data_IF_312589265189
#
_entry.id   IF_312589265189
#
_cell.length_a   1.000
_cell.length_b   1.000
_cell.length_c   1.000
_cell.angle_alpha   90.00
_cell.angle_beta   90.00
_cell.angle_gamma   90.00
#
_symmetry.space_group_name_H-M   'P 1'
#
loop_
_entity.id
_entity.type
_entity.pdbx_description
1 polymer ?
#
# COMPACT_ATOMS: atom_id res chain seq x y z
N UNK A 1 18.42 -6.79 11.37
CA UNK A 1 17.97 -5.95 10.89
C UNK A 1 17.97 -5.85 9.27
N UNK A 2 16.48 -6.60 8.41
CA UNK A 2 16.50 -6.37 6.83
C UNK A 2 15.76 -5.42 6.74
N UNK A 3 16.86 -4.69 5.87
CA UNK A 3 16.49 -3.39 4.34
C UNK A 3 16.40 -4.29 2.87
N UNK A 4 14.99 -2.56 2.91
CA UNK A 4 14.49 -2.68 1.45
C UNK A 4 14.79 -1.63 0.94
N UNK A 5 15.00 -1.76 -0.70
CA UNK A 5 14.80 -0.40 -1.34
C UNK A 5 13.65 -0.59 -2.03
N UNK A 6 12.41 0.22 -2.28
CA UNK A 6 11.98 0.47 -3.15
C UNK A 6 12.72 1.39 -4.29
N UNK A 7 12.06 1.29 -5.61
CA UNK A 7 12.37 1.15 -6.80
C UNK A 7 10.92 1.77 -7.88
N UNK A 8 10.88 2.59 -8.44
CA UNK A 8 10.73 3.22 -9.72
C UNK A 8 10.74 2.09 -11.33
N UNK A 9 9.78 2.28 -11.95
CA UNK A 9 9.60 1.32 -13.52
C UNK A 9 11.32 1.19 -14.19
N UNK A 10 11.77 2.28 -13.68
CA UNK A 10 13.54 2.40 -14.57
C UNK A 10 14.17 1.85 -13.78
N UNK A 11 14.00 1.56 -12.20
CA UNK A 11 15.35 1.34 -11.05
C UNK A 11 15.89 2.28 -10.67
N UNK A 12 15.75 3.68 -11.49
CA UNK A 12 16.58 4.56 -10.31
C UNK A 12 15.89 5.48 -9.76
N UNK A 13 16.90 6.45 -9.40
CA UNK A 13 16.38 7.60 -8.57
C UNK A 13 17.75 8.79 -8.52
N UNK A 14 17.33 9.51 -8.89
CA UNK A 14 18.42 11.30 -9.07
C UNK A 14 19.19 10.11 -10.37
N UNK A 15 19.57 10.07 -11.01
CA UNK A 15 20.25 8.97 -12.33
C UNK A 15 21.26 8.16 -12.03
N UNK A 16 21.32 7.64 -10.81
CA UNK A 16 21.77 6.18 -10.15
C UNK A 16 20.74 5.02 -10.32
N UNK A 17 21.23 4.67 -10.92
CA UNK A 17 20.52 3.10 -11.54
C UNK A 17 21.22 1.64 -10.75
N UNK A 18 20.09 1.40 -10.20
CA UNK A 18 19.81 0.13 -9.07
C UNK A 18 19.43 -0.91 -9.53
N UNK A 19 20.42 -1.65 -9.95
CA UNK A 19 20.89 -3.52 -10.58
C UNK A 19 21.26 -4.22 -9.28
N UNK A 20 20.80 -5.76 -9.56
CA UNK A 20 21.04 -6.68 -8.73
C UNK A 20 22.94 -6.66 -8.78
N UNK A 21 23.31 -6.84 -7.31
CA UNK A 21 24.91 -6.60 -7.31
C UNK A 21 25.11 -5.49 -6.36
N UNK A 22 26.10 -5.13 -6.48
CA UNK A 22 27.29 -3.62 -5.77
C UNK A 22 26.41 -3.27 -6.66
N UNK A 23 26.10 -1.83 -5.47
CA UNK A 23 25.53 -0.51 -6.42
C UNK A 23 26.54 0.87 -5.22
N UNK A 24 27.14 1.61 -5.95
CA UNK A 24 28.69 2.24 -5.07
C UNK A 24 27.88 3.73 -5.17
N UNK A 25 27.82 4.62 -3.90
CA UNK A 25 27.34 5.96 -4.23
C UNK A 25 28.01 6.82 -4.97
N UNK A 26 28.17 7.65 -5.68
CA UNK A 26 29.10 7.83 -6.70
C UNK A 26 29.73 9.40 -6.40
N UNK A 27 29.17 10.02 -4.45
CA UNK A 27 29.07 11.30 -3.94
C UNK A 27 30.23 10.71 -2.80
N UNK A 28 30.86 12.09 -2.56
CA UNK A 28 31.73 11.70 -1.39
C UNK A 28 30.47 11.92 0.06
N UNK A 29 31.03 10.52 0.63
CA UNK A 29 29.75 10.26 1.90
C UNK A 29 29.52 11.50 2.66
N UNK A 30 28.56 11.67 2.88
CA UNK A 30 28.15 12.43 3.58
C UNK A 30 26.90 11.88 4.57
N UNK A 31 27.11 11.83 6.05
CA UNK A 31 26.35 11.25 7.11
C UNK A 31 25.29 12.12 7.35
N UNK A 32 25.41 13.40 6.96
CA UNK A 32 24.14 14.47 7.49
C UNK A 32 22.97 14.73 6.41
N UNK A 33 23.15 13.90 5.13
CA UNK A 33 22.95 14.66 4.32
C UNK A 33 21.32 14.55 4.25
N UNK A 34 19.98 14.96 3.78
CA UNK A 34 19.09 14.50 3.64
C UNK A 34 18.57 14.74 2.53
N UNK A 35 17.83 13.42 1.86
CA UNK A 35 17.60 13.27 0.05
C UNK A 35 18.35 14.19 -1.09
N UNK A 36 19.80 14.17 -0.41
CA UNK A 36 20.93 14.73 -1.26
C UNK A 36 20.87 13.86 -2.89
N UNK A 37 20.91 14.58 -4.31
CA UNK A 37 20.47 14.00 -5.03
C UNK A 37 21.77 13.01 -5.36
N UNK A 38 21.45 11.56 -5.74
CA UNK A 38 22.85 10.91 -5.63
C UNK A 38 22.85 9.69 -4.50
N UNK A 39 22.48 10.00 -3.49
CA UNK A 39 22.55 9.10 -2.53
C UNK A 39 21.73 8.17 -2.38
N UNK A 40 22.61 6.66 -1.83
CA UNK A 40 21.91 5.41 -1.64
C UNK A 40 20.81 5.23 -0.26
N UNK A 41 19.82 5.65 -0.25
CA UNK A 41 18.92 5.44 0.59
C UNK A 41 17.84 4.41 0.29
N UNK A 42 17.30 3.45 1.94
CA UNK A 42 16.56 2.67 1.86
C UNK A 42 15.74 2.61 3.03
N UNK A 43 14.80 1.89 3.34
CA UNK A 43 14.54 1.37 5.10
C UNK A 43 14.56 -0.01 5.48
N UNK A 44 13.92 -0.07 6.59
CA UNK A 44 13.89 -1.19 7.06
C UNK A 44 12.63 -1.91 6.90
N UNK A 45 12.37 -2.90 7.06
CA UNK A 45 11.12 -4.16 7.20
C UNK A 45 9.62 -3.15 7.45
N UNK A 46 9.55 -2.72 9.00
CA UNK A 46 9.43 -1.93 9.91
C UNK A 46 8.37 -0.30 8.83
N UNK A 47 9.16 0.06 8.06
CA UNK A 47 9.05 1.43 7.79
C UNK A 47 8.53 1.23 5.64
N UNK A 48 8.49 0.24 5.43
CA UNK A 48 8.43 -0.35 3.75
C UNK A 48 7.30 -0.04 3.26
N UNK A 49 6.35 0.02 4.12
CA UNK A 49 4.95 0.66 3.44
C UNK A 49 4.69 2.16 3.02
N UNK A 50 5.65 2.77 4.31
CA UNK A 50 5.79 4.61 4.08
C UNK A 50 6.14 5.46 3.00
N UNK A 51 6.90 3.95 1.83
CA UNK A 51 7.59 4.58 0.97
C UNK A 51 7.21 3.44 -0.70
N UNK A 52 5.68 3.40 -0.58
CA UNK A 52 5.40 2.91 -2.00
C UNK A 52 4.89 3.83 -3.36
N UNK A 53 4.81 5.30 -2.46
CA UNK A 53 5.10 6.35 -3.62
C UNK A 53 6.30 6.13 -4.64
N UNK A 54 7.16 5.49 -4.06
CA UNK A 54 8.62 5.55 -5.05
C UNK A 54 8.24 4.44 -6.12
N UNK A 55 7.54 3.35 -5.86
CA UNK A 55 8.08 2.62 -6.77
C UNK A 55 7.05 1.26 -6.41
N UNK A 56 6.93 0.30 -7.52
CA UNK A 56 6.78 -1.28 -7.10
C UNK A 56 7.90 -2.20 -6.99
N UNK A 57 9.03 -1.89 -7.57
CA UNK A 57 9.95 -2.85 -7.85
C UNK A 57 10.78 -2.88 -6.03
N UNK A 58 10.89 -4.05 -5.77
CA UNK A 58 11.71 -3.48 -4.45
C UNK A 58 12.88 -4.73 -4.39
N UNK A 59 14.01 -4.60 -3.83
CA UNK A 59 14.61 -5.31 -3.76
C UNK A 59 15.44 -5.45 -2.34
N UNK A 60 16.10 -6.25 -1.75
CA UNK A 60 16.46 -6.41 -0.70
C UNK A 60 17.79 -5.80 -0.52
N UNK A 61 18.49 -5.14 0.62
CA UNK A 61 19.60 -4.29 0.83
C UNK A 61 20.52 -4.92 2.19
N UNK A 62 21.90 -5.57 1.67
CA UNK A 62 23.00 -6.55 2.24
C UNK A 62 23.97 -4.72 1.99
N UNK A 63 24.62 -4.69 3.47
CA UNK A 63 25.59 -3.31 3.96
C UNK A 63 26.74 -4.38 3.62
N UNK A 64 28.21 -3.94 2.47
CA UNK A 64 29.03 -4.60 2.16
C UNK A 64 29.75 -3.99 3.88
N UNK A 65 30.94 -4.68 4.33
CA UNK A 65 32.01 -4.69 5.54
C UNK A 65 32.28 -3.23 5.51
N UNK A 66 32.75 -3.05 4.20
CA UNK A 66 33.98 -1.76 3.48
C UNK A 66 32.82 -0.30 3.33
N UNK A 67 31.46 -0.79 3.20
CA UNK A 67 30.20 0.03 3.25
C UNK A 67 30.47 1.45 4.43
N UNK A 68 30.57 2.61 4.44
CA UNK A 68 30.14 3.66 5.70
C UNK A 68 28.08 3.52 5.28
N UNK A 69 27.64 3.62 6.52
CA UNK A 69 26.41 3.36 6.99
C UNK A 69 26.38 4.14 8.02
N UNK A 70 24.73 4.68 8.35
CA UNK A 70 24.06 5.38 9.03
C UNK A 70 22.63 5.81 9.04
N UNK A 71 21.95 5.59 10.16
CA UNK A 71 20.72 6.31 10.29
C UNK A 71 20.85 7.62 9.91
N UNK A 72 20.04 7.89 8.53
CA UNK A 72 19.20 9.08 8.15
C UNK A 72 18.68 9.92 9.15
N UNK A 73 19.16 11.33 9.49
CA UNK A 73 18.75 12.25 10.67
C UNK A 73 17.51 12.70 9.92
N UNK A 74 17.10 12.72 9.10
CA UNK A 74 15.97 13.30 8.21
C UNK A 74 14.63 12.80 9.11
N UNK A 75 13.49 13.46 9.03
CA UNK A 75 12.13 13.71 9.89
C UNK A 75 11.65 11.72 8.95
N UNK A 76 10.69 11.25 10.58
CA UNK A 76 9.74 9.98 9.91
C UNK A 76 9.38 9.91 8.68
N UNK A 77 9.01 8.64 8.12
CA UNK A 77 9.40 7.61 8.55
C UNK A 77 11.21 7.25 8.23
N UNK A 78 11.60 6.31 9.21
CA UNK A 78 12.89 5.80 9.25
C UNK A 78 13.51 5.51 8.27
N UNK A 79 14.73 5.84 7.43
CA UNK A 79 15.96 5.69 6.40
C UNK A 79 17.07 5.96 7.15
N UNK A 80 17.71 4.93 6.04
CA UNK A 80 19.49 4.72 6.10
C UNK A 80 20.11 4.89 4.80
N UNK A 81 21.35 5.16 5.05
CA UNK A 81 21.94 5.80 3.92
C UNK A 81 23.21 4.75 3.77
N UNK A 82 23.93 4.88 3.17
CA UNK A 82 25.24 4.19 2.75
C UNK A 82 25.42 4.42 1.47
N UNK A 83 27.54 4.13 2.04
CA UNK A 83 28.11 4.63 0.64
C UNK A 83 28.18 3.64 -0.28
N UNK A 84 27.85 2.30 0.06
CA UNK A 84 27.76 1.41 -1.16
C UNK A 84 26.35 -0.15 -0.72
N UNK A 85 25.81 -0.74 -1.42
CA UNK A 85 25.17 -1.75 -0.77
C UNK A 85 25.26 -3.03 -2.04
N UNK A 86 24.92 -4.11 -1.88
CA UNK A 86 24.71 -5.31 -2.17
C UNK A 86 23.01 -5.44 -2.69
N UNK A 87 22.28 -4.98 -3.74
CA UNK A 87 21.05 -5.42 -4.11
C UNK A 87 20.44 -6.95 -4.50
N UNK A 88 19.86 -7.43 -3.75
CA UNK A 88 19.45 -9.05 -4.59
C UNK A 88 18.53 -8.38 -5.33
N UNK A 89 17.46 -9.98 -5.57
CA UNK A 89 16.70 -9.85 -7.01
C UNK A 89 15.92 -8.80 -6.62
N UNK A 90 15.67 -8.64 -8.08
CA UNK A 90 13.73 -7.52 -8.64
C UNK A 90 12.58 -8.20 -8.05
N UNK A 91 11.93 -7.75 -6.94
CA UNK A 91 10.57 -8.46 -7.03
C UNK A 91 9.86 -7.34 -6.68
N UNK A 92 8.71 -7.79 -7.27
CA UNK A 92 7.30 -6.62 -7.19
C UNK A 92 7.00 -6.53 -5.99
N UNK A 93 6.45 -5.67 -4.87
CA UNK A 93 6.08 -5.32 -3.79
C UNK A 93 4.40 -6.15 -3.87
N UNK A 94 3.78 -6.18 -4.89
CA UNK A 94 2.66 -6.26 -5.17
C UNK A 94 2.38 -7.95 -5.24
N UNK A 95 3.22 -8.45 -5.36
CA UNK A 95 3.46 -10.18 -4.94
C UNK A 95 2.71 -10.74 -4.30
N UNK A 96 1.93 -11.62 -3.97
CA UNK A 96 1.61 -11.80 -2.66
C UNK A 96 2.27 -12.39 -1.33
N UNK A 97 3.20 -13.48 -1.84
CA UNK A 97 4.49 -13.53 -1.28
C UNK A 97 4.86 -12.75 -0.66
N UNK A 98 5.31 -11.51 -1.64
CA UNK A 98 5.92 -10.81 -0.70
C UNK A 98 5.65 -9.68 0.20
N UNK A 99 4.24 -9.85 -0.05
CA UNK A 99 3.35 -8.94 1.10
C UNK A 99 3.29 -9.98 2.25
N UNK A 100 3.10 -10.94 2.51
CA UNK A 100 3.02 -12.66 3.77
C UNK A 100 4.58 -12.08 4.17
N UNK A 101 5.75 -11.65 3.18
CA UNK A 101 6.67 -11.75 3.85
C UNK A 101 7.21 -10.64 4.69
N UNK A 102 7.20 -9.39 4.26
CA UNK A 102 7.41 -8.32 4.75
C UNK A 102 6.25 -8.38 6.02
N UNK A 103 5.03 -8.82 5.87
CA UNK A 103 3.88 -8.68 7.22
C UNK A 103 4.24 -9.40 8.46
N UNK A 104 5.08 -10.51 8.17
CA UNK A 104 6.10 -11.46 8.79
C UNK A 104 6.93 -10.81 9.44
N UNK A 105 7.78 -10.20 8.74
CA UNK A 105 9.07 -9.84 9.18
C UNK A 105 8.27 -8.68 10.12
N UNK A 106 7.30 -8.36 10.55
CA UNK A 106 7.08 -6.80 10.99
C UNK A 106 6.53 -5.26 10.29
N UNK A 107 6.60 -5.69 9.32
CA UNK A 107 5.86 -4.56 7.87
C UNK A 107 4.89 -3.85 8.91
N UNK A 108 5.32 -2.16 9.17
CA UNK A 108 4.01 -1.25 10.20
C UNK A 108 2.70 -1.45 8.30
N UNK A 109 1.68 -2.20 8.92
CA UNK A 109 0.41 -2.44 8.02
C UNK A 109 -0.04 -1.22 7.91
N UNK A 110 -0.60 0.13 9.40
CA UNK A 110 -1.26 1.11 9.54
C UNK A 110 -0.51 2.50 9.33
N UNK A 111 1.06 1.91 8.54
CA UNK A 111 1.31 2.97 7.66
C UNK A 111 1.11 4.00 6.59
N UNK A 112 1.09 5.38 7.21
CA UNK A 112 0.05 6.44 6.45
C UNK A 112 -1.20 6.16 6.24
N UNK A 113 -2.04 5.93 7.47
CA UNK A 113 -3.13 5.30 6.93
C UNK A 113 -3.45 4.57 6.11
N UNK A 114 -2.78 2.69 6.19
CA UNK A 114 -3.30 1.82 5.34
C UNK A 114 -3.49 1.73 4.09
N UNK A 115 -1.85 2.45 4.00
CA UNK A 115 -1.61 3.08 2.75
C UNK A 115 -1.18 1.82 1.87
N UNK A 116 -1.42 0.88 2.50
CA UNK A 116 -1.03 -0.11 1.20
C UNK A 116 -1.81 -0.92 1.07
N UNK A 117 -2.81 -1.21 1.76
CA UNK A 117 -4.48 -1.33 1.08
C UNK A 117 -4.90 -0.47 0.30
N UNK A 118 -5.25 0.67 0.59
CA UNK A 118 -5.24 1.62 -0.44
C UNK A 118 -4.87 1.59 -1.61
N UNK A 119 -3.15 1.18 -1.92
CA UNK A 119 -2.77 1.22 -3.47
C UNK A 119 -2.96 -0.26 -4.13
N UNK A 120 -3.27 -0.98 -2.91
CA UNK A 120 -3.27 -2.36 -3.31
C UNK A 120 -4.84 -2.13 -4.22
N UNK A 121 -5.72 -2.06 -3.36
CA UNK A 121 -7.02 -1.76 -4.04
C UNK A 121 -7.52 -1.19 -5.31
N UNK A 122 -6.66 0.50 -5.19
CA UNK A 122 -6.09 1.14 -6.74
C UNK A 122 -5.96 0.67 -7.78
N UNK A 123 -5.15 -0.38 -7.10
CA UNK A 123 -4.48 -0.99 -8.33
C UNK A 123 -5.22 -2.41 -9.10
N UNK A 124 -6.38 -3.00 -8.25
CA UNK A 124 -6.97 -4.23 -8.66
C UNK A 124 -6.06 -5.57 -8.16
N UNK A 125 -5.07 -4.88 -7.36
CA UNK A 125 -4.59 -6.29 -6.78
C UNK A 125 -5.43 -7.27 -4.99
N UNK A 126 -6.29 -8.17 -5.77
CA UNK A 126 -7.38 -8.52 -5.07
C UNK A 126 -6.63 -9.51 -3.79
N UNK A 127 -5.36 -10.17 -4.59
CA UNK A 127 -4.83 -11.36 -3.49
C UNK A 127 -4.07 -10.71 -2.31
N UNK A 128 -3.45 -9.45 -2.68
CA UNK A 128 -2.92 -8.25 -1.93
C UNK A 128 -3.98 -8.16 -0.64
N UNK A 129 -5.25 -7.51 -1.51
CA UNK A 129 -6.27 -6.54 -0.45
C UNK A 129 -6.58 -8.24 0.13
N UNK A 130 -6.55 -8.85 0.17
CA UNK A 130 -6.98 -10.22 1.52
C UNK A 130 -6.18 -10.48 2.04
N UNK A 131 -4.99 -10.64 1.82
CA UNK A 131 -3.53 -10.71 3.12
C UNK A 131 -3.79 -9.49 3.77
N UNK A 132 -3.53 -8.20 3.33
CA UNK A 132 -3.99 -6.80 4.17
C UNK A 132 -5.07 -6.68 5.09
N UNK A 133 -6.14 -7.43 4.59
CA UNK A 133 -7.56 -7.32 5.31
C UNK A 133 -7.35 -8.35 6.28
N UNK A 134 -6.83 -9.50 6.09
CA UNK A 134 -6.49 -10.56 7.24
C UNK A 134 -5.13 -10.53 8.17
N UNK A 135 -4.34 -9.90 7.72
CA UNK A 135 -3.51 -9.14 8.71
C UNK A 135 -3.78 -7.66 9.30
N UNK A 136 -5.09 -7.21 9.22
CA UNK A 136 -6.01 -6.49 10.11
C UNK A 136 -5.93 -4.84 9.75
N UNK A 137 -5.56 -4.63 8.16
CA UNK A 137 -5.67 -3.41 7.80
C UNK A 137 -6.83 -2.95 7.81
N UNK A 138 -7.03 -1.79 8.51
CA UNK A 138 -7.95 -0.87 8.15
C UNK A 138 -9.12 -0.31 7.18
N UNK A 139 -10.04 -1.26 6.90
CA UNK A 139 -10.55 -0.86 5.82
C UNK A 139 -11.04 0.52 5.94
N UNK A 140 -11.64 1.31 6.81
CA UNK A 140 -12.44 2.31 6.89
C UNK A 140 -11.25 3.47 6.88
N UNK A 141 -9.85 3.50 6.55
CA UNK A 141 -9.11 4.27 6.63
C UNK A 141 -9.02 5.38 5.49
N UNK A 142 -8.74 6.46 5.59
CA UNK A 142 -9.43 7.40 5.25
C UNK A 142 -10.57 7.88 4.40
N UNK A 143 -12.04 7.74 5.00
CA UNK A 143 -12.97 7.12 4.74
C UNK A 143 -13.41 6.09 3.44
N UNK A 144 -12.97 4.81 3.97
CA UNK A 144 -13.06 3.87 2.86
C UNK A 144 -12.43 4.39 1.47
N UNK A 145 -11.29 4.85 1.46
CA UNK A 145 -10.65 5.27 0.00
C UNK A 145 -10.31 4.18 -0.49
N UNK A 146 -10.12 2.81 -0.03
CA UNK A 146 -9.99 1.44 -0.72
C UNK A 146 -11.06 1.62 -1.50
N UNK A 147 -12.09 1.22 -1.10
CA UNK A 147 -13.64 1.20 -1.79
C UNK A 147 -13.18 1.97 -2.30
N UNK A 148 -13.94 3.12 -2.57
CA UNK A 148 -13.67 4.80 -3.59
C UNK A 148 -12.65 4.41 -4.79
N UNK A 149 -11.22 3.85 -4.28
CA UNK A 149 -10.27 3.96 -5.13
C UNK A 149 -10.93 2.49 -6.22
N UNK A 150 -11.09 1.36 -5.33
CA UNK A 150 -11.57 0.44 -6.09
C UNK A 150 -12.36 0.60 -7.37
N UNK A 151 -13.44 1.23 -7.04
CA UNK A 151 -14.92 1.39 -7.34
C UNK A 151 -14.52 2.16 -8.62
N UNK A 152 -14.14 3.48 -8.33
CA UNK A 152 -13.95 4.51 -9.49
C UNK A 152 -12.69 3.92 -10.96
N UNK A 153 -12.01 2.55 -10.10
CA UNK A 153 -11.04 2.14 -11.55
C UNK A 153 -11.52 0.83 -11.64
N UNK A 154 -12.79 0.59 -11.30
CA UNK A 154 -13.90 -0.54 -11.64
C UNK A 154 -13.49 -2.01 -10.99
N UNK A 155 -11.86 -2.23 -10.34
CA UNK A 155 -11.88 -3.32 -9.76
C UNK A 155 -12.80 -4.27 -9.27
N UNK A 156 -14.04 -5.07 -10.02
CA UNK A 156 -15.22 -5.26 -9.17
C UNK A 156 -15.26 -6.53 -8.01
N UNK A 157 -14.05 -7.26 -8.27
CA UNK A 157 -13.40 -8.35 -7.36
C UNK A 157 -12.88 -7.90 -5.98
N UNK A 158 -12.09 -6.47 -5.90
CA UNK A 158 -11.62 -6.03 -5.24
C UNK A 158 -13.04 -5.13 -4.31
N UNK A 159 -13.60 -4.53 -5.32
CA UNK A 159 -15.21 -3.89 -4.47
C UNK A 159 -15.76 -4.85 -3.73
N UNK A 160 -15.81 -6.08 -4.18
CA UNK A 160 -16.53 -7.19 -3.40
C UNK A 160 -16.05 -7.54 -1.70
N UNK A 161 -14.72 -7.67 -1.90
CA UNK A 161 -13.68 -8.14 -0.97
C UNK A 161 -13.99 -7.13 0.02
N UNK A 162 -13.96 -5.83 -0.66
CA UNK A 162 -14.33 -4.84 0.87
C UNK A 162 -15.19 -4.17 1.61
N UNK A 163 -16.49 -4.72 0.29
CA UNK A 163 -17.47 -4.61 0.97
C UNK A 163 -17.90 -5.78 1.94
N UNK A 164 -17.08 -7.18 2.06
CA UNK A 164 -17.52 -7.81 2.39
C UNK A 164 -16.85 -8.42 4.31
N UNK A 165 -15.47 -6.92 3.55
CA UNK A 165 -15.07 -6.53 4.92
C UNK A 165 -15.33 -5.38 5.60
N UNK A 166 -16.72 -5.33 5.26
CA UNK A 166 -17.45 -4.26 5.91
C UNK A 166 -17.27 -2.87 5.49
N UNK A 167 -16.59 -2.27 4.59
CA UNK A 167 -16.54 -0.81 3.89
C UNK A 167 -18.17 -0.30 4.26
N UNK A 168 -18.01 0.85 4.01
CA UNK A 168 -18.82 1.91 4.08
C UNK A 168 -19.49 2.18 3.08
N UNK A 169 -20.25 1.93 2.03
CA UNK A 169 -20.38 2.47 0.78
C UNK A 169 -21.16 3.98 0.81
N UNK A 170 -21.27 4.27 1.90
CA UNK A 170 -22.09 6.22 2.19
C UNK A 170 -20.78 7.18 2.34
N UNK A 171 -19.80 6.59 2.71
CA UNK A 171 -18.54 7.19 2.72
C UNK A 171 -18.65 7.89 1.88
N UNK A 172 -17.97 10.00 2.17
CA UNK A 172 -18.23 10.92 1.43
C UNK A 172 -19.02 10.88 0.19
N UNK A 173 -20.49 10.36 1.01
CA UNK A 173 -21.51 11.02 -0.37
C UNK A 173 -21.70 10.15 -1.00
N UNK A 174 -21.57 9.05 -0.61
CA UNK A 174 -21.81 7.50 -2.03
C UNK A 174 -21.06 7.95 -3.03
N UNK A 175 -19.65 8.42 -2.79
CA UNK A 175 -18.44 8.95 -3.65
C UNK A 175 -18.17 7.27 -4.46
N UNK A 176 -18.08 6.14 -3.68
CA UNK A 176 -17.34 5.14 -4.29
C UNK A 176 -18.76 4.81 -5.57
N UNK A 177 -20.12 5.00 -5.89
CA UNK A 177 -21.11 4.94 -6.56
C UNK A 177 -20.86 5.97 -7.85
N UNK A 178 -20.78 7.00 -7.39
CA UNK A 178 -20.52 8.39 -8.14
C UNK A 178 -19.74 7.82 -9.24
N UNK A 179 -18.00 7.78 -8.86
CA UNK A 179 -16.85 7.48 -9.57
C UNK A 179 -17.10 6.36 -9.79
N UNK A 180 -17.83 4.87 -9.95
CA UNK A 180 -17.78 3.58 -10.80
C UNK A 180 -18.78 4.47 -12.13
N UNK A 181 -19.88 4.96 -11.52
CA UNK A 181 -20.73 5.31 -12.30
C UNK A 181 -20.29 6.70 -13.78
N UNK A 182 -19.31 7.38 -13.25
CA UNK A 182 -19.02 8.67 -14.05
C UNK A 182 -17.96 7.78 -15.07
N UNK A 183 -16.92 7.11 -14.31
CA UNK A 183 -15.92 6.41 -14.92
C UNK A 183 -16.45 4.98 -15.79
N UNK A 184 -17.87 4.82 -16.52
CA UNK A 184 -18.42 4.10 -16.88
C UNK A 184 -18.70 2.64 -16.42
N UNK A 185 -17.90 2.20 -15.33
CA UNK A 185 -17.68 1.01 -14.66
C UNK A 185 -19.60 -0.02 -14.09
N UNK A 186 -19.88 0.57 -14.90
CA UNK A 186 -21.79 -0.63 -14.52
C UNK A 186 -21.54 -1.58 -13.92
N UNK A 187 -20.58 -2.63 -13.79
CA UNK A 187 -20.32 -4.03 -12.84
C UNK A 187 -20.68 -3.68 -11.70
N UNK A 188 -19.05 -2.46 -11.42
CA UNK A 188 -19.51 -2.19 -10.12
C UNK A 188 -20.23 -1.44 -9.56
N UNK A 189 -20.97 -0.09 -10.39
CA UNK A 189 -22.13 0.67 -9.83
C UNK A 189 -23.24 -0.66 -9.58
N UNK A 190 -23.72 -1.59 -10.23
CA UNK A 190 -24.71 -2.15 -10.08
C UNK A 190 -24.46 -2.93 -8.67
N UNK A 191 -23.33 -3.60 -8.36
CA UNK A 191 -22.96 -4.33 -7.26
C UNK A 191 -23.46 -3.21 -6.03
N UNK A 192 -23.12 -1.76 -6.22
CA UNK A 192 -23.01 -1.10 -4.59
C UNK A 192 -24.86 -0.57 -4.70
N UNK A 193 -25.26 -0.55 -5.48
CA UNK A 193 -26.51 -0.32 -5.51
C UNK A 193 -27.72 -1.32 -5.27
N UNK A 194 -27.28 -2.44 -5.71
CA UNK A 194 -27.35 -3.77 -5.12
C UNK A 194 -27.19 -4.07 -3.63
N UNK A 195 -25.94 -3.66 -3.52
CA UNK A 195 -25.34 -3.86 -1.64
C UNK A 195 -26.35 -3.36 -1.21
N UNK A 196 -26.61 -1.51 -1.38
CA UNK A 196 -27.62 -0.73 -0.41
C UNK A 196 -29.10 -1.27 -0.50
N UNK A 197 -29.59 -1.87 -1.45
CA UNK A 197 -30.75 -2.22 -1.52
C UNK A 197 -31.33 -3.67 -0.77
N UNK A 198 -29.58 -4.61 -0.63
CA UNK A 198 -29.78 -5.32 0.59
C UNK A 198 -30.08 -5.04 2.27
N UNK A 199 -28.99 -3.99 2.60
CA UNK A 199 -28.67 -3.24 3.04
C UNK A 199 -30.14 -2.17 3.97
N UNK A 200 -30.99 -2.06 3.07
CA UNK A 200 -31.82 -0.91 3.32
C UNK A 200 -33.16 -1.93 4.16
N UNK A 201 -33.20 -2.53 3.28
CA UNK A 201 -34.70 -4.42 3.64
C UNK A 201 -34.14 -5.01 4.67
N UNK A 202 -32.94 -4.71 5.15
CA UNK A 202 -32.83 -5.93 6.43
C UNK A 202 -32.68 -4.73 7.78
N UNK A 203 -32.95 -3.56 7.45
CA UNK A 203 -33.01 -2.68 8.48
C UNK A 203 -34.36 -2.29 8.51
N UNK A 204 -34.92 -2.30 7.29
CA UNK A 204 -36.82 -2.09 7.63
C UNK A 204 -36.94 -3.46 8.50
N UNK A 205 -36.60 -4.74 7.90
CA UNK A 205 -37.68 -5.66 8.82
C UNK A 205 -37.41 -5.62 10.19
N UNK A 206 -35.72 -5.66 10.31
CA UNK A 206 -35.78 -5.57 11.54
C UNK A 206 -36.11 -4.64 12.53
N UNK A 207 -36.37 -3.13 11.82
CA UNK A 207 -36.96 -1.92 12.51
C UNK A 207 -38.94 -2.46 12.58
N UNK A 208 -39.07 -2.83 11.60
CA UNK A 208 -40.44 -4.11 11.74
C UNK A 208 -40.77 -5.27 12.98
N UNK A 209 -40.13 -6.01 13.40
CA UNK A 209 -39.72 -6.67 14.41
C UNK A 209 -39.98 -6.16 15.59
N UNK A 210 -39.09 -5.20 16.23
CA UNK A 210 -39.15 -4.32 17.08
C UNK A 210 -39.81 -3.67 17.31
N UNK A 211 -40.99 -3.07 16.34
CA UNK A 211 -41.81 -2.07 16.47
C UNK A 211 -43.51 -3.31 16.91
N UNK A 212 -43.24 -4.75 16.47
CA UNK A 212 -44.49 -5.40 16.76
C UNK A 212 -44.67 -6.09 18.30
N UNK A 213 -43.42 -5.77 19.09
CA UNK A 213 -43.49 -6.13 20.20
C UNK A 213 -43.72 -5.37 21.63
N UNK A 214 -44.55 -4.63 21.30
CA UNK A 214 -45.35 -3.99 22.23
C UNK A 214 -46.85 -3.81 22.10
#
# INVERSE_FOLDING_TARGET
MTFWKLLNKAENHHDLQFHTGRVDDPLPWNPHGDCEPGGIYFTDTKNIFNFLGFGHWLRSVEIPEDAQFCENQGPPPRKWKASSVILGERRNIWEVEVIRELLKAGADIHAREDWALRMAAHNGHLEVVQELLKAGADVHARQDLALRCAAGNGHLAVVQELLEAGADVHAEQDDALQLAAENGHHAVAKLLKQYLRKRSRFVDLMKSIFKGER
#
